data_IF_320517923843
#
_entry.id   IF_320517923843
#
_cell.length_a   1.000
_cell.length_b   1.000
_cell.length_c   1.000
_cell.angle_alpha   90.00
_cell.angle_beta   90.00
_cell.angle_gamma   90.00
#
_symmetry.space_group_name_H-M   'P 1'
#
loop_
_entity.id
_entity.type
_entity.pdbx_description
1 polymer ?
#
# COMPACT_ATOMS: atom_id res chain seq x y z
N UNK A 1 42.61 -25.45 14.01
CA UNK A 1 41.86 -24.23 13.35
C UNK A 1 40.94 -23.60 13.75
N UNK A 2 40.87 -22.35 13.68
CA UNK A 2 39.47 -21.65 14.01
C UNK A 2 38.52 -21.82 13.50
N UNK A 3 37.37 -22.22 13.81
CA UNK A 3 36.01 -22.22 13.27
C UNK A 3 35.61 -20.51 12.60
N UNK A 4 35.54 -20.56 11.29
CA UNK A 4 35.01 -19.58 10.59
C UNK A 4 33.72 -18.63 10.95
N UNK A 5 33.74 -17.38 11.45
CA UNK A 5 32.19 -17.32 12.20
C UNK A 5 31.36 -17.35 10.91
N UNK A 6 30.02 -17.99 11.33
CA UNK A 6 28.88 -18.36 10.73
C UNK A 6 28.09 -17.10 10.22
N UNK A 7 28.64 -15.79 10.27
CA UNK A 7 28.11 -14.51 10.25
C UNK A 7 27.86 -13.98 8.71
N UNK A 8 28.21 -14.67 7.85
CA UNK A 8 28.41 -14.02 6.25
C UNK A 8 27.70 -14.92 5.21
N UNK A 9 26.76 -15.63 5.61
CA UNK A 9 26.03 -16.39 4.87
C UNK A 9 24.74 -14.84 4.44
N UNK A 10 24.30 -14.28 3.08
CA UNK A 10 23.78 -13.45 2.43
C UNK A 10 21.98 -14.33 2.53
N UNK A 11 21.10 -13.38 3.96
CA UNK A 11 20.02 -13.83 4.05
C UNK A 11 18.94 -13.83 2.87
N UNK A 12 18.39 -15.00 2.26
CA UNK A 12 17.87 -14.99 1.08
C UNK A 12 16.67 -13.90 0.74
N UNK A 13 16.50 -12.99 2.26
CA UNK A 13 15.95 -11.66 1.63
C UNK A 13 17.07 -10.76 1.23
N UNK A 14 18.04 -11.24 1.67
CA UNK A 14 19.32 -9.94 0.99
C UNK A 14 19.42 -9.95 -0.22
N UNK A 15 19.54 -10.81 -0.98
CA UNK A 15 19.47 -11.49 -2.68
C UNK A 15 18.40 -10.98 -3.15
N UNK A 16 16.85 -11.54 -2.66
CA UNK A 16 15.64 -10.92 -3.23
C UNK A 16 15.69 -9.19 -2.92
N UNK A 17 16.11 -8.49 -2.26
CA UNK A 17 16.48 -6.85 -1.94
C UNK A 17 17.39 -6.45 -2.86
N UNK A 18 18.37 -7.23 -3.33
CA UNK A 18 19.36 -6.85 -4.18
C UNK A 18 18.97 -7.13 -5.63
N UNK A 19 17.74 -8.20 -6.20
CA UNK A 19 17.69 -8.18 -7.25
C UNK A 19 16.50 -7.23 -7.47
N UNK A 20 15.44 -6.86 -6.98
CA UNK A 20 14.40 -5.53 -6.27
C UNK A 20 15.36 -4.28 -6.81
N UNK A 21 15.94 -3.69 -6.24
CA UNK A 21 17.20 -2.75 -6.40
C UNK A 21 17.77 -2.18 -7.64
N UNK A 22 18.49 -3.66 -8.34
CA UNK A 22 18.75 -3.91 -9.70
C UNK A 22 17.88 -3.57 -10.51
N UNK A 23 16.58 -4.04 -10.20
CA UNK A 23 15.53 -3.79 -11.36
C UNK A 23 15.00 -2.22 -11.33
N UNK A 24 14.35 -1.78 -10.21
CA UNK A 24 14.45 -0.09 -9.96
C UNK A 24 15.33 0.78 -10.48
N UNK A 25 17.07 0.37 -10.46
CA UNK A 25 17.87 0.91 -10.97
C UNK A 25 17.75 1.09 -12.97
N UNK A 26 17.26 -0.29 -13.28
CA UNK A 26 16.89 -0.65 -14.74
C UNK A 26 15.60 0.65 -15.23
N UNK A 27 15.00 0.55 -14.13
CA UNK A 27 13.58 1.44 -14.52
C UNK A 27 14.11 2.69 -14.11
N UNK A 28 15.26 3.14 -13.84
CA UNK A 28 15.56 4.87 -13.45
C UNK A 28 15.28 5.30 -12.15
N UNK A 29 14.83 4.55 -11.14
CA UNK A 29 14.30 4.62 -9.85
C UNK A 29 15.77 4.04 -8.81
N UNK A 30 16.18 4.61 -7.90
CA UNK A 30 17.38 4.34 -7.19
C UNK A 30 16.95 3.96 -6.14
N UNK A 31 17.05 2.59 -5.62
CA UNK A 31 16.48 1.69 -4.77
C UNK A 31 17.89 1.72 -3.59
N UNK A 32 17.36 1.96 -2.70
CA UNK A 32 18.71 1.76 -1.00
C UNK A 32 18.33 1.01 -0.34
N UNK A 33 19.14 -0.28 0.40
CA UNK A 33 18.48 -1.33 0.88
C UNK A 33 19.08 -0.40 2.48
N UNK A 34 18.09 -0.65 3.64
CA UNK A 34 18.45 0.00 4.69
C UNK A 34 18.91 -0.84 5.89
N UNK A 35 19.04 -0.38 6.89
CA UNK A 35 19.74 -1.52 7.84
C UNK A 35 19.11 -2.41 8.70
N UNK A 36 17.50 -2.68 8.38
CA UNK A 36 16.75 -3.50 8.76
C UNK A 36 16.27 -4.58 7.12
N UNK A 37 17.16 -4.68 5.95
CA UNK A 37 17.21 -5.14 4.90
C UNK A 37 15.81 -4.62 4.19
N UNK A 38 14.91 -3.45 4.51
CA UNK A 38 14.33 -3.31 3.64
C UNK A 38 14.56 -1.84 2.53
N UNK A 39 13.77 -2.24 1.41
CA UNK A 39 14.05 -1.23 0.57
C UNK A 39 13.51 0.24 0.37
N UNK A 40 14.08 1.40 0.54
CA UNK A 40 13.72 2.73 0.56
C UNK A 40 13.94 3.30 -1.31
N UNK A 41 12.94 3.69 -1.95
CA UNK A 41 13.10 4.49 -3.00
C UNK A 41 12.11 5.44 -3.35
N UNK A 42 12.26 6.04 -4.61
CA UNK A 42 11.53 7.56 -4.56
C UNK A 42 10.94 7.19 -6.07
N UNK A 43 9.63 7.82 -6.22
CA UNK A 43 9.16 7.89 -7.24
C UNK A 43 8.10 9.03 -7.51
N UNK A 44 8.26 9.69 -8.12
CA UNK A 44 7.81 11.42 -8.89
C UNK A 44 6.94 11.99 -7.29
N UNK A 45 8.33 12.10 -6.48
CA UNK A 45 8.14 12.91 -5.51
C UNK A 45 7.91 12.41 -3.90
N UNK A 46 7.20 10.82 -4.28
CA UNK A 46 7.02 10.02 -3.20
C UNK A 46 8.12 9.05 -2.24
N UNK A 47 8.44 9.16 -1.25
CA UNK A 47 9.13 7.86 -0.96
C UNK A 47 8.40 6.60 -0.51
N UNK A 48 8.77 5.42 -1.10
CA UNK A 48 7.81 4.08 -0.92
C UNK A 48 9.32 3.39 0.31
N UNK A 49 8.67 2.50 0.40
CA UNK A 49 9.45 1.18 1.52
C UNK A 49 9.03 -0.29 1.57
N UNK A 50 9.43 -0.77 1.02
CA UNK A 50 9.13 -1.72 0.61
C UNK A 50 9.83 -2.78 1.78
N UNK A 51 8.75 -3.50 2.41
CA UNK A 51 9.50 -4.15 3.76
C UNK A 51 9.64 -5.85 3.33
N UNK A 52 10.35 -6.23 3.79
CA UNK A 52 10.60 -7.66 3.01
C UNK A 52 10.89 -8.62 4.26
N UNK A 53 9.76 -9.71 4.39
CA UNK A 53 10.42 -10.51 5.90
C UNK A 53 11.18 -11.72 5.42
N UNK A 54 12.31 -11.89 5.99
CA UNK A 54 13.21 -12.62 6.07
C UNK A 54 13.02 -14.09 6.43
N UNK A 55 11.66 -13.98 7.45
CA UNK A 55 11.14 -15.35 8.01
C UNK A 55 9.96 -15.86 6.72
N UNK A 56 9.61 -15.19 5.87
CA UNK A 56 8.71 -15.41 5.08
C UNK A 56 9.05 -14.81 3.54
N UNK A 57 9.95 -14.90 3.06
CA UNK A 57 10.65 -14.67 1.54
C UNK A 57 9.51 -14.14 0.23
N UNK A 58 8.07 -15.04 0.69
CA UNK A 58 7.20 -14.72 0.11
C UNK A 58 6.29 -13.50 0.04
N UNK A 59 6.47 -13.19 1.65
CA UNK A 59 5.35 -11.78 1.66
C UNK A 59 6.44 -10.84 1.65
N UNK A 60 5.56 -9.47 0.97
CA UNK A 60 6.14 -8.24 1.26
C UNK A 60 5.11 -7.12 1.34
N UNK A 61 5.54 -5.88 2.07
CA UNK A 61 4.78 -4.96 2.13
C UNK A 61 5.19 -3.31 1.72
N UNK A 62 4.95 -2.59 0.37
CA UNK A 62 4.76 -1.57 -0.17
C UNK A 62 4.07 -0.65 0.51
N UNK A 63 5.01 0.67 0.91
CA UNK A 63 4.42 1.40 1.93
C UNK A 63 4.16 3.00 0.97
N UNK A 64 3.05 3.73 1.30
CA UNK A 64 3.72 5.49 1.75
C UNK A 64 3.48 5.88 2.64
N UNK A 65 4.62 6.09 3.61
CA UNK A 65 4.38 6.41 4.76
C UNK A 65 4.26 7.92 4.81
N UNK A 66 3.51 8.61 5.92
CA UNK A 66 3.15 9.99 5.95
C UNK A 66 2.02 10.41 5.25
N UNK A 67 1.16 10.24 4.84
CA UNK A 67 0.32 10.69 3.76
C UNK A 67 -0.25 11.92 4.15
N UNK A 68 -1.25 11.96 4.73
CA UNK A 68 -1.38 12.79 6.11
C UNK A 68 -1.27 12.49 7.17
N UNK A 69 -0.80 13.95 8.40
CA UNK A 69 -1.11 14.47 9.70
C UNK A 69 -2.13 15.48 10.01
N UNK A 70 -2.47 15.01 11.34
CA UNK A 70 -3.83 15.63 12.45
C UNK A 70 -3.09 16.02 13.31
N UNK A 71 -3.83 17.53 13.84
CA UNK A 71 -3.61 17.72 15.02
C UNK A 71 -4.32 18.14 16.10
N UNK A 72 -5.61 17.89 15.14
CA UNK A 72 -6.87 17.74 16.06
C UNK A 72 -8.17 16.83 16.13
N UNK A 73 -9.05 16.87 17.07
CA UNK A 73 -10.19 15.59 16.92
C UNK A 73 -11.32 15.81 15.97
N UNK A 74 -11.39 17.30 15.31
CA UNK A 74 -12.21 16.82 14.47
C UNK A 74 -11.46 17.03 13.30
N UNK A 75 -10.42 17.50 12.83
CA UNK A 75 -9.59 17.01 11.79
C UNK A 75 -9.38 15.11 11.63
N UNK A 76 -9.48 14.24 13.02
CA UNK A 76 -9.30 13.59 13.23
C UNK A 76 -10.63 12.38 12.54
N UNK A 77 -11.72 12.92 13.10
CA UNK A 77 -12.81 12.29 11.87
C UNK A 77 -13.08 12.49 10.64
N UNK A 78 -12.79 13.44 9.99
CA UNK A 78 -12.53 13.51 8.62
C UNK A 78 -11.58 12.97 8.23
N UNK A 79 -10.64 12.58 8.13
CA UNK A 79 -9.12 12.04 8.15
C UNK A 79 -9.37 10.49 8.48
N UNK A 80 -10.30 9.72 9.50
CA UNK A 80 -11.09 8.36 9.14
C UNK A 80 -12.02 7.88 8.30
N UNK A 81 -12.93 9.24 8.25
CA UNK A 81 -14.56 8.74 6.56
C UNK A 81 -13.18 8.70 5.48
N UNK A 82 -12.48 9.69 5.36
CA UNK A 82 -11.63 9.29 4.14
C UNK A 82 -10.59 8.07 4.35
N UNK A 83 -9.95 7.25 5.00
CA UNK A 83 -9.26 5.95 5.45
C UNK A 83 -10.93 5.10 5.10
N UNK A 84 -11.51 5.31 5.58
CA UNK A 84 -12.40 4.26 4.95
C UNK A 84 -13.33 4.34 3.76
N UNK A 85 -13.32 5.45 3.50
CA UNK A 85 -13.47 6.22 1.96
C UNK A 85 -12.41 5.55 1.14
N UNK A 86 -11.27 5.30 1.38
CA UNK A 86 -9.56 4.79 0.22
C UNK A 86 -9.94 3.81 0.28
N UNK A 87 -10.29 2.82 1.47
CA UNK A 87 -10.02 1.24 1.71
C UNK A 87 -11.57 1.00 1.22
N UNK A 88 -12.73 1.60 0.83
CA UNK A 88 -14.27 1.08 -0.01
C UNK A 88 -13.68 0.97 -1.64
N UNK A 89 -12.52 1.93 -1.62
CA UNK A 89 -12.57 2.22 -3.14
C UNK A 89 -11.78 1.93 -4.03
N UNK A 90 -10.70 1.22 -2.83
CA UNK A 90 -9.15 1.08 -3.61
C UNK A 90 -9.43 -0.60 -3.47
N UNK A 91 -8.92 -1.49 -4.76
CA UNK A 91 -8.85 -2.86 -4.65
C UNK A 91 -7.47 -3.26 -3.99
N UNK A 92 -6.64 -2.71 -4.08
CA UNK A 92 -5.58 -3.41 -3.60
C UNK A 92 -4.49 -2.64 -2.07
N UNK A 93 -4.99 -1.44 -2.53
CA UNK A 93 -4.30 -0.69 -0.91
C UNK A 93 -5.39 -0.60 0.17
N UNK A 94 -4.39 -0.43 1.36
CA UNK A 94 -4.94 -0.49 2.80
C UNK A 94 -4.31 0.99 2.89
N UNK A 95 -5.64 1.79 3.69
CA UNK A 95 -5.21 2.81 4.56
C UNK A 95 -5.30 2.18 5.43
N UNK A 96 -4.19 3.33 6.71
CA UNK A 96 -4.13 2.76 8.08
C UNK A 96 -3.59 4.23 8.71
N UNK A 97 -4.13 4.27 10.29
CA UNK A 97 -3.20 5.39 10.77
C UNK A 97 -2.34 4.95 11.98
N UNK A 98 -1.58 5.72 12.17
CA UNK A 98 -0.49 5.46 13.40
C UNK A 98 0.31 6.56 13.85
N UNK A 99 -0.35 6.70 15.25
CA UNK A 99 0.70 8.14 15.83
C UNK A 99 -0.16 9.21 15.02
N UNK A 100 -1.30 9.42 14.55
CA UNK A 100 -1.70 10.74 14.12
C UNK A 100 -1.43 11.15 12.71
N UNK A 101 -0.82 9.99 11.68
CA UNK A 101 -0.46 10.24 10.71
C UNK A 101 -0.80 9.10 9.87
N UNK A 102 -1.80 9.18 8.65
CA UNK A 102 -1.75 8.00 7.23
C UNK A 102 -0.63 7.41 7.01
N UNK A 103 -1.01 5.76 6.76
CA UNK A 103 -0.10 5.22 5.79
C UNK A 103 -1.15 4.37 4.64
N UNK A 104 -0.49 4.29 3.56
CA UNK A 104 -1.03 3.55 2.97
C UNK A 104 0.00 2.20 2.09
N UNK A 105 -1.04 1.04 2.39
CA UNK A 105 0.25 -0.04 2.06
C UNK A 105 -0.58 -1.08 0.98
N UNK A 106 0.18 -2.18 0.53
CA UNK A 106 -0.03 -2.75 -0.44
C UNK A 106 0.62 -3.87 -0.19
N UNK A 107 -0.25 -5.03 0.31
CA UNK A 107 0.64 -6.28 1.15
C UNK A 107 0.40 -7.70 -0.07
N UNK A 108 1.28 -8.35 -0.48
CA UNK A 108 1.30 -9.23 -0.92
C UNK A 108 1.83 -10.40 -0.53
N UNK A 109 1.39 -11.79 -1.20
CA UNK A 109 2.10 -13.25 -1.33
C UNK A 109 2.80 -13.28 -2.39
N UNK A 110 4.10 -13.35 -2.73
CA UNK A 110 4.34 -13.82 -4.41
C UNK A 110 5.37 -14.78 -4.61
N UNK A 111 4.35 -15.85 -5.28
CA UNK A 111 5.36 -17.13 -5.66
C UNK A 111 5.33 -17.25 -7.16
N UNK A 112 6.55 -17.29 -7.96
CA UNK A 112 7.87 -17.02 -7.46
C UNK A 112 8.27 -15.66 -7.04
N UNK A 113 9.02 -15.32 -5.88
CA UNK A 113 9.73 -14.40 -5.18
C UNK A 113 9.99 -13.44 -6.41
N UNK A 114 10.31 -13.66 -7.67
CA UNK A 114 10.98 -13.40 -8.44
C UNK A 114 10.06 -12.18 -9.28
N UNK A 115 8.64 -12.11 -9.36
CA UNK A 115 7.55 -11.78 -9.58
C UNK A 115 7.77 -10.41 -9.24
N UNK A 116 8.60 -10.26 -7.86
CA UNK A 116 8.23 -8.57 -7.72
C UNK A 116 8.77 -7.73 -8.88
N UNK A 117 9.31 -7.67 -9.59
CA UNK A 117 9.66 -6.84 -10.88
C UNK A 117 8.28 -6.76 -11.89
N UNK A 118 7.73 -7.82 -11.78
CA UNK A 118 6.72 -7.78 -12.48
C UNK A 118 5.53 -6.68 -12.28
N UNK A 119 5.32 -6.40 -10.93
CA UNK A 119 4.23 -5.93 -10.17
C UNK A 119 4.27 -4.83 -9.66
N UNK A 120 5.72 -4.36 -9.37
CA UNK A 120 6.29 -3.47 -8.74
C UNK A 120 5.84 -2.15 -8.90
N UNK A 121 6.20 -1.75 -10.25
CA UNK A 121 5.18 -0.31 -10.50
C UNK A 121 4.16 -0.67 -10.82
N UNK A 122 3.05 -1.60 -10.94
CA UNK A 122 1.91 -1.14 -10.90
C UNK A 122 1.10 -1.00 -9.62
N UNK A 123 2.30 -1.85 -8.46
CA UNK A 123 1.84 -1.58 -7.27
C UNK A 123 2.35 0.37 -6.51
N UNK A 124 3.70 0.78 -7.07
CA UNK A 124 3.49 1.95 -7.08
C UNK A 124 2.81 3.10 -7.33
N UNK A 125 2.12 3.05 -8.73
CA UNK A 125 0.81 3.37 -9.19
C UNK A 125 -0.24 3.80 -8.51
N UNK A 126 -0.91 2.10 -8.26
CA UNK A 126 -1.69 2.39 -7.33
C UNK A 126 -1.60 2.87 -5.92
N UNK A 127 -1.00 2.79 -5.37
CA UNK A 127 -0.50 3.95 -4.36
C UNK A 127 -0.63 5.19 -4.09
N UNK A 128 -0.11 5.74 -5.39
CA UNK A 128 -0.09 7.45 -5.68
C UNK A 128 -1.59 7.24 -5.68
N UNK A 129 -2.42 6.58 -7.29
CA UNK A 129 -3.52 7.01 -7.04
C UNK A 129 -4.38 7.12 -5.76
N UNK A 130 -4.40 5.87 -4.98
CA UNK A 130 -4.63 6.26 -3.58
C UNK A 130 -4.72 7.14 -2.57
N UNK A 131 -3.37 7.88 -2.87
CA UNK A 131 -2.90 9.10 -2.36
C UNK A 131 -3.54 9.97 -2.92
N UNK A 132 -3.71 10.06 -4.08
CA UNK A 132 -4.12 11.27 -4.92
C UNK A 132 -6.06 11.39 -4.07
N UNK A 133 -6.42 10.27 -4.35
CA UNK A 133 -7.76 9.76 -3.58
C UNK A 133 -7.97 10.29 -2.09
N UNK A 134 -6.65 9.87 -1.59
CA UNK A 134 -7.16 10.36 0.18
C UNK A 134 -6.83 12.03 0.19
N UNK A 135 -6.13 12.20 -0.12
CA UNK A 135 -5.85 13.63 -0.36
C UNK A 135 -7.07 14.60 -0.80
N UNK A 136 -7.85 14.56 -1.69
CA UNK A 136 -9.03 14.76 -2.49
C UNK A 136 -10.03 14.56 -0.97
N UNK A 137 -10.48 13.22 -0.66
CA UNK A 137 -11.45 13.05 0.36
C UNK A 137 -11.27 13.84 1.83
N UNK A 138 -9.55 14.02 1.91
CA UNK A 138 -9.54 15.04 3.28
C UNK A 138 -10.05 16.62 2.74
N UNK A 139 -9.85 17.40 1.84
CA UNK A 139 -10.26 18.49 1.24
C UNK A 139 -11.36 18.48 0.69
N UNK A 140 -12.26 17.68 0.51
CA UNK A 140 -13.49 17.97 -0.03
C UNK A 140 -14.04 16.73 0.17
N UNK A 141 -14.77 16.74 1.66
CA UNK A 141 -15.56 15.56 2.54
C UNK A 141 -17.05 15.48 1.68
N UNK A 142 -17.51 16.25 1.12
CA UNK A 142 -18.76 16.22 0.02
C UNK A 142 -18.39 15.07 -1.22
N UNK A 143 -17.22 14.52 -1.26
CA UNK A 143 -16.75 13.57 -2.28
C UNK A 143 -17.13 11.98 -1.36
N UNK A 144 -17.03 12.10 -0.03
CA UNK A 144 -17.68 11.35 0.70
C UNK A 144 -19.07 10.86 0.91
N UNK A 145 -19.53 11.71 1.10
CA UNK A 145 -20.86 12.00 1.43
C UNK A 145 -21.44 11.37 -0.19
N UNK A 146 -21.28 11.99 -1.15
CA UNK A 146 -21.84 11.27 -2.00
C UNK A 146 -22.08 10.29 -2.36
N UNK A 147 -20.42 9.31 -2.32
CA UNK A 147 -20.29 7.84 -2.53
C UNK A 147 -21.00 6.90 -1.17
N UNK A 148 -21.39 7.47 -0.04
CA UNK A 148 -21.79 7.17 0.88
C UNK A 148 -23.27 6.45 0.15
N UNK A 149 -24.19 7.95 -0.13
CA UNK A 149 -25.25 8.52 -0.37
C UNK A 149 -25.95 7.56 -2.29
N UNK A 150 -24.84 7.23 -2.54
CA UNK A 150 -24.65 6.41 -3.85
C UNK A 150 -24.66 4.83 -3.67
N UNK A 151 -24.12 4.37 -2.69
CA UNK A 151 -24.04 2.73 -1.92
C UNK A 151 -25.20 2.65 -1.39
N UNK A 152 -25.94 3.58 -0.04
CA UNK A 152 -27.81 3.41 0.55
C UNK A 152 -28.44 3.35 -1.12
N UNK A 153 -28.73 3.97 -1.73
CA UNK A 153 -29.19 3.55 -3.07
C UNK A 153 -28.96 2.86 -3.77
N UNK A 154 -27.87 2.12 -4.32
CA UNK A 154 -27.89 0.85 -4.90
C UNK A 154 -28.11 -0.54 -3.66
N UNK A 155 -28.01 -0.44 -2.31
CA UNK A 155 -28.54 -1.01 -1.58
C UNK A 155 -30.00 -1.67 -1.58
N UNK A 156 -31.06 -0.06 -1.85
CA UNK A 156 -32.63 0.25 -1.62
C UNK A 156 -32.86 -1.19 -2.67
N UNK A 157 -32.42 -0.10 -3.75
CA UNK A 157 -32.81 -0.65 -5.44
C UNK A 157 -32.89 -2.41 -5.70
N UNK A 158 -31.73 -2.73 -4.41
CA UNK A 158 -31.33 -4.30 -4.68
C UNK A 158 -32.28 -5.00 -3.89
N UNK A 159 -32.71 -4.56 -3.08
CA UNK A 159 -33.59 -5.14 -2.32
C UNK A 159 -35.44 -5.22 -2.46
N UNK A 160 -35.85 -4.20 -3.32
CA UNK A 160 -36.81 -3.86 -4.27
C UNK A 160 -37.17 -4.25 -5.65
N UNK A 161 -36.07 -5.49 -6.05
CA UNK A 161 -36.37 -5.92 -7.00
C UNK A 161 -37.14 -7.36 -7.39
N UNK A 162 -37.95 -7.29 -6.72
CA UNK A 162 -38.72 -8.92 -7.45
C UNK A 162 -38.42 -9.92 -7.96
N UNK A 163 -38.37 -11.19 -7.40
CA UNK A 163 -38.06 -12.10 -7.59
C UNK A 163 -37.97 -13.01 -8.96
N UNK A 164 -37.23 -13.53 -9.56
CA UNK A 164 -37.56 -13.56 -11.21
C UNK A 164 -38.47 -14.10 -10.86
N UNK A 165 -39.74 -14.53 -11.89
CA UNK A 165 -40.67 -15.74 -11.92
C UNK A 165 -40.32 -16.59 -13.24
N UNK A 166 -39.87 -17.90 -12.17
CA UNK A 166 -39.14 -18.76 -13.79
C UNK A 166 -40.32 -19.54 -13.88
N UNK A 167 -40.46 -19.34 -15.15
CA UNK A 167 -41.75 -20.07 -15.93
C UNK A 167 -41.00 -21.42 -16.10
#
# INVERSE_FOLDING_TARGET
MPALPIHDLPSPASDTARQICDYLDSEGFKGEIDDDGDIVFRCEGLAYLLCLDSADPQWGRLVVPFVWEWDSAQESADVMQAVDFVNRRSKLVKAYSVNNRVHLSIQLLLEPVSCWSSILLRCVRALAEARTLMINAIRLPELVTLDLQKLAQTQTDKHNTPPATTH
#
